data_IF_872871276313
#
_entry.id   IF_872871276313
#
_cell.length_a   1.000
_cell.length_b   1.000
_cell.length_c   1.000
_cell.angle_alpha   90.00
_cell.angle_beta   90.00
_cell.angle_gamma   90.00
#
_symmetry.space_group_name_H-M   'P 1'
#
loop_
_entity.id
_entity.type
_entity.pdbx_description
1 polymer ?
#
# COMPACT_ATOMS: atom_id res chain seq x y z
N UNK A 1 -9.78 43.94 6.24
CA UNK A 1 -9.78 43.30 4.97
C UNK A 1 -10.86 42.35 4.33
N UNK A 2 -11.00 42.71 3.21
CA UNK A 2 -12.30 42.11 3.12
C UNK A 2 -12.18 40.99 1.19
N UNK A 3 -11.28 40.07 1.08
CA UNK A 3 -11.26 39.35 -0.31
C UNK A 3 -12.59 38.56 0.01
N UNK A 4 -13.51 38.84 -1.56
CA UNK A 4 -14.63 38.93 -1.70
C UNK A 4 -15.39 37.33 -2.02
N UNK A 5 -13.83 37.01 -2.63
CA UNK A 5 -13.92 35.06 -2.76
C UNK A 5 -12.48 34.64 -2.75
N UNK A 6 -12.90 33.23 -1.57
CA UNK A 6 -11.49 32.30 -1.71
C UNK A 6 -11.93 30.93 -1.97
N UNK A 7 -10.81 30.37 -2.72
CA UNK A 7 -10.66 29.19 -3.45
C UNK A 7 -9.56 28.60 -2.47
N UNK A 8 -10.10 27.64 -2.03
CA UNK A 8 -9.19 26.42 -1.53
C UNK A 8 -8.43 25.43 -2.21
N UNK A 9 -7.37 25.17 -2.30
CA UNK A 9 -7.19 23.82 -2.27
C UNK A 9 -7.78 22.35 -1.57
N UNK A 10 -7.83 21.40 -1.70
CA UNK A 10 -8.59 20.39 -1.16
C UNK A 10 -7.42 19.69 -0.57
N UNK A 11 -7.08 19.08 -0.72
CA UNK A 11 -5.58 17.91 -0.69
C UNK A 11 -4.63 18.88 0.08
N UNK A 12 -4.21 18.53 1.48
CA UNK A 12 -3.14 19.16 1.79
C UNK A 12 -3.55 20.26 2.35
N UNK A 13 -4.63 21.22 2.24
CA UNK A 13 -4.97 22.21 3.04
C UNK A 13 -6.51 22.43 3.42
N UNK A 14 -7.27 21.57 2.53
CA UNK A 14 -8.58 21.41 3.80
C UNK A 14 -8.99 19.94 4.35
N UNK A 15 -8.10 19.05 3.81
CA UNK A 15 -8.09 17.96 4.12
C UNK A 15 -6.75 16.80 4.16
N UNK A 16 -6.76 16.40 5.57
CA UNK A 16 -5.42 14.93 5.31
C UNK A 16 -5.57 14.22 4.60
N UNK A 17 -5.63 14.03 3.27
CA UNK A 17 -5.95 12.57 2.38
C UNK A 17 -5.33 11.38 2.65
N UNK A 18 -3.95 11.01 3.90
CA UNK A 18 -3.00 9.83 3.91
C UNK A 18 -3.86 9.65 5.17
N UNK A 19 -4.82 10.52 6.11
CA UNK A 19 -5.54 9.81 6.95
C UNK A 19 -6.84 9.29 6.61
N UNK A 20 -7.26 10.15 5.39
CA UNK A 20 -8.83 9.71 4.75
C UNK A 20 -8.92 8.50 3.96
N UNK A 21 -8.11 8.02 3.73
CA UNK A 21 -7.75 7.52 2.44
C UNK A 21 -7.19 5.87 2.83
N UNK A 22 -6.27 6.16 4.18
CA UNK A 22 -5.70 4.68 5.05
C UNK A 22 -6.96 4.23 5.59
N UNK A 23 -8.41 5.55 6.11
CA UNK A 23 -9.45 4.61 7.07
C UNK A 23 -10.66 4.21 5.73
N UNK A 24 -10.50 4.64 4.97
CA UNK A 24 -12.23 4.59 4.39
C UNK A 24 -11.16 2.98 3.39
N UNK A 25 -10.02 2.40 3.23
CA UNK A 25 -9.66 1.18 2.82
C UNK A 25 -10.02 0.24 4.03
N UNK A 26 -9.23 0.75 4.90
CA UNK A 26 -9.12 -0.32 6.29
C UNK A 26 -10.95 -0.22 6.77
N UNK A 27 -11.74 0.74 6.19
CA UNK A 27 -13.32 0.17 6.54
C UNK A 27 -13.70 -0.61 5.80
N UNK A 28 -13.21 0.00 4.42
CA UNK A 28 -14.13 -0.93 3.34
C UNK A 28 -13.26 -2.81 3.71
N UNK A 29 -12.12 -2.84 3.31
CA UNK A 29 -11.76 -4.12 3.63
C UNK A 29 -12.17 -5.11 4.66
N UNK A 30 -12.31 -4.13 5.87
CA UNK A 30 -13.03 -5.02 7.35
C UNK A 30 -14.40 -5.50 6.69
N UNK A 31 -15.40 -5.19 6.16
CA UNK A 31 -16.58 -5.54 5.42
C UNK A 31 -16.14 -6.69 4.99
N UNK A 32 -15.43 -7.28 4.35
CA UNK A 32 -15.00 -8.12 3.39
C UNK A 32 -14.21 -9.14 4.60
N UNK A 33 -14.10 -9.15 5.94
CA UNK A 33 -13.39 -9.75 7.26
C UNK A 33 -11.97 -9.55 6.92
N UNK A 34 -11.16 -8.29 5.58
CA UNK A 34 -10.11 -8.57 5.64
C UNK A 34 -9.37 -7.46 7.21
N UNK A 35 -8.17 -7.45 7.74
CA UNK A 35 -7.27 -6.75 8.37
C UNK A 35 -6.47 -6.15 7.30
N UNK A 36 -6.45 -4.30 7.75
CA UNK A 36 -5.21 -3.97 6.88
C UNK A 36 -4.75 -3.26 7.37
N UNK A 37 -3.48 -2.87 7.50
CA UNK A 37 -2.32 -2.13 7.60
C UNK A 37 -2.09 -1.55 6.51
N UNK A 38 -1.62 0.23 6.91
CA UNK A 38 -1.55 0.97 5.41
C UNK A 38 -0.50 2.08 5.81
N UNK A 39 0.56 2.31 4.75
CA UNK A 39 1.63 3.63 5.40
C UNK A 39 2.96 2.49 6.01
N UNK A 40 3.80 3.86 6.46
CA UNK A 40 5.23 3.66 6.96
C UNK A 40 4.66 4.04 8.52
N UNK A 41 5.58 4.31 9.12
CA UNK A 41 5.57 4.49 10.64
C UNK A 41 5.02 6.19 10.39
N UNK A 42 3.88 6.24 11.51
CA UNK A 42 3.64 7.91 11.57
C UNK A 42 4.62 8.90 11.75
N UNK A 43 5.63 8.44 12.34
CA UNK A 43 7.06 9.30 12.16
C UNK A 43 8.29 9.25 10.91
N UNK A 44 8.14 8.57 10.15
CA UNK A 44 9.21 8.38 9.42
C UNK A 44 10.50 7.28 9.93
N UNK A 45 10.46 7.26 11.11
CA UNK A 45 11.81 6.66 11.98
C UNK A 45 12.04 5.39 11.49
N UNK A 46 11.59 4.70 10.76
CA UNK A 46 11.58 3.49 10.12
C UNK A 46 11.73 3.18 8.75
N UNK A 47 13.43 3.37 7.98
CA UNK A 47 13.29 3.88 6.94
C UNK A 47 13.63 2.70 6.08
N UNK A 48 14.21 1.49 6.91
CA UNK A 48 14.10 -0.04 5.82
C UNK A 48 12.37 -0.37 5.97
N UNK A 49 12.41 -0.40 3.99
CA UNK A 49 11.11 -0.93 3.59
C UNK A 49 10.77 -2.47 4.97
N UNK A 50 11.63 -2.93 4.57
CA UNK A 50 11.30 -4.39 5.89
C UNK A 50 11.03 -4.18 7.19
N UNK A 51 11.33 -3.60 7.73
CA UNK A 51 11.24 -3.28 9.21
C UNK A 51 10.00 -2.42 9.28
N UNK A 52 9.05 -2.15 8.12
CA UNK A 52 7.61 -1.48 8.07
C UNK A 52 7.03 -2.66 7.85
N UNK A 53 7.12 -3.45 6.91
CA UNK A 53 5.91 -4.61 6.47
C UNK A 53 6.21 -5.66 7.98
N UNK A 54 7.48 -5.78 8.53
CA UNK A 54 7.14 -6.30 10.04
C UNK A 54 6.56 -6.17 11.06
N UNK A 55 6.49 -4.79 11.36
CA UNK A 55 5.87 -4.17 11.98
C UNK A 55 4.53 -4.16 11.64
N UNK A 56 4.17 -4.07 10.53
CA UNK A 56 2.68 -4.11 10.19
C UNK A 56 2.07 -5.74 10.25
N UNK A 57 2.80 -6.87 10.38
CA UNK A 57 3.11 -7.99 10.62
C UNK A 57 2.42 -8.43 12.36
N UNK A 58 3.63 -7.51 13.07
CA UNK A 58 3.24 -7.19 14.26
C UNK A 58 1.97 -6.27 14.96
N UNK A 59 1.21 -5.28 14.43
CA UNK A 59 0.46 -5.13 14.58
C UNK A 59 -0.97 -6.26 14.10
N UNK A 60 -0.82 -6.87 13.16
CA UNK A 60 -1.65 -8.09 12.76
C UNK A 60 -1.53 -9.38 13.60
N UNK A 61 -0.97 -8.87 14.91
CA UNK A 61 -0.89 -10.02 15.75
C UNK A 61 0.41 -11.37 15.58
N UNK A 62 1.25 -11.17 13.68
CA UNK A 62 2.08 -12.14 13.56
C UNK A 62 1.43 -13.22 12.66
N UNK A 63 0.36 -12.88 11.97
CA UNK A 63 -0.09 -13.88 10.88
C UNK A 63 0.18 -14.80 10.51
N UNK A 64 0.10 -16.30 9.94
CA UNK A 64 1.01 -17.42 9.34
C UNK A 64 1.31 -16.81 7.98
N UNK A 65 2.65 -16.77 7.46
CA UNK A 65 3.12 -16.40 6.36
C UNK A 65 2.15 -16.19 5.00
N UNK A 66 1.36 -17.57 4.89
CA UNK A 66 0.25 -17.74 3.93
C UNK A 66 -0.81 -17.07 3.91
N UNK A 67 -0.95 -16.51 5.23
CA UNK A 67 -2.48 -15.47 5.70
C UNK A 67 -2.15 -14.31 5.04
N UNK A 68 -0.72 -13.70 4.75
CA UNK A 68 -0.83 -12.11 4.49
C UNK A 68 -0.34 -11.81 3.36
N UNK A 69 -0.51 -10.90 2.47
CA UNK A 69 -0.23 -10.20 1.23
C UNK A 69 0.27 -8.81 1.83
N UNK A 70 1.30 -8.74 0.72
CA UNK A 70 1.80 -7.20 0.74
C UNK A 70 1.29 -6.83 -0.47
N UNK A 71 0.55 -5.84 -0.77
CA UNK A 71 0.48 -4.84 -2.12
C UNK A 71 1.36 -3.47 -2.07
N UNK A 72 1.59 -3.47 -3.12
CA UNK A 72 3.07 -2.43 -3.49
C UNK A 72 3.07 -1.51 -4.67
N UNK A 73 3.83 -0.75 -5.41
CA UNK A 73 3.79 -0.39 -6.61
C UNK A 73 5.16 -0.38 -6.63
N UNK A 74 6.14 -0.57 -5.82
CA UNK A 74 7.63 -0.55 -5.75
C UNK A 74 8.49 -1.82 -5.67
N UNK A 75 9.22 -1.66 -6.33
CA UNK A 75 10.42 -2.63 -6.02
C UNK A 75 10.64 -2.96 -4.38
N UNK A 76 10.75 -2.09 -3.52
CA UNK A 76 10.92 -1.87 -2.29
C UNK A 76 9.83 -2.71 -1.58
N UNK A 77 8.56 -2.53 -1.98
CA UNK A 77 7.33 -3.44 -1.31
C UNK A 77 7.69 -5.17 -1.54
N UNK A 78 8.02 -5.01 -2.83
CA UNK A 78 8.67 -6.82 -3.03
C UNK A 78 9.44 -6.78 -2.28
N UNK A 79 10.85 -6.41 -2.51
CA UNK A 79 12.11 -6.81 -1.03
C UNK A 79 11.17 -6.81 0.49
N UNK A 80 10.22 -6.10 1.14
CA UNK A 80 9.92 -5.90 2.07
C UNK A 80 8.71 -7.29 2.24
N UNK A 81 7.94 -7.73 1.41
CA UNK A 81 7.43 -8.71 1.10
C UNK A 81 8.25 -10.03 1.48
N UNK A 82 9.11 -10.25 0.24
CA UNK A 82 9.98 -11.59 0.31
C UNK A 82 10.89 -11.48 1.62
N UNK A 83 11.84 -10.76 2.33
CA UNK A 83 12.10 -10.37 3.67
C UNK A 83 11.62 -10.89 4.94
N UNK A 84 10.00 -10.88 4.84
CA UNK A 84 8.94 -11.39 5.84
C UNK A 84 8.51 -12.50 5.00
N UNK A 85 8.95 -13.18 4.13
CA UNK A 85 8.21 -14.33 3.59
C UNK A 85 6.81 -14.41 3.58
N UNK A 86 6.52 -13.25 3.20
CA UNK A 86 4.81 -13.21 2.92
C UNK A 86 4.49 -12.86 1.22
N UNK A 87 3.08 -13.13 0.69
CA UNK A 87 3.20 -13.34 -0.72
C UNK A 87 3.08 -11.59 -0.70
N UNK A 88 3.10 -11.28 -2.45
CA UNK A 88 2.99 -10.07 -2.70
C UNK A 88 2.48 -10.05 -4.43
N UNK A 89 1.71 -8.97 -4.09
CA UNK A 89 1.13 -8.34 -4.98
C UNK A 89 1.22 -6.87 -5.76
N UNK A 90 2.12 -7.09 -7.07
CA UNK A 90 2.53 -5.40 -7.77
C UNK A 90 1.10 -5.19 -8.72
N UNK A 91 1.37 -3.58 -8.08
CA UNK A 91 0.12 -2.39 -8.83
C UNK A 91 0.86 -1.94 -10.33
N UNK A 92 0.77 -1.44 -10.80
CA UNK A 92 1.39 -0.33 -12.02
C UNK A 92 0.68 0.79 -12.41
N UNK A 93 -0.53 1.01 -11.75
CA UNK A 93 -1.24 2.23 -11.61
C UNK A 93 -0.13 3.33 -10.20
N UNK A 94 0.77 2.26 -9.97
CA UNK A 94 1.58 3.49 -8.61
C UNK A 94 2.65 3.96 -9.85
N UNK A 95 3.88 4.35 -9.22
CA UNK A 95 5.27 4.49 -9.77
C UNK A 95 6.21 3.74 -9.65
N UNK A 96 6.01 2.43 -9.63
CA UNK A 96 7.57 1.73 -9.49
C UNK A 96 7.44 0.88 -10.86
N UNK A 97 6.34 0.22 -10.88
CA UNK A 97 6.10 -0.92 -11.85
C UNK A 97 5.68 -0.41 -13.04
N UNK A 98 5.96 -1.30 -13.88
CA UNK A 98 6.21 -0.77 -15.66
C UNK A 98 5.87 0.78 -16.49
N UNK A 99 7.22 1.17 -15.85
CA UNK A 99 8.56 2.30 -16.94
C UNK A 99 9.07 1.38 -17.18
N UNK A 100 9.46 2.05 -18.75
CA UNK A 100 10.76 1.83 -19.38
C UNK A 100 12.07 1.59 -18.74
N UNK A 101 11.88 1.40 -17.12
CA UNK A 101 13.39 1.41 -16.32
C UNK A 101 13.54 0.22 -15.70
N UNK A 102 12.38 -0.92 -15.79
CA UNK A 102 12.40 -2.14 -15.25
C UNK A 102 13.48 -3.12 -15.91
N UNK A 103 14.20 -3.43 -14.80
CA UNK A 103 15.43 -4.23 -15.80
C UNK A 103 14.59 -5.57 -16.14
N UNK A 104 14.65 -5.88 -17.27
CA UNK A 104 14.08 -7.35 -17.73
C UNK A 104 14.62 -8.12 -17.40
N UNK A 105 13.86 -9.61 -16.76
CA UNK A 105 13.88 -10.80 -16.46
C UNK A 105 13.64 -11.04 -15.12
N UNK A 106 13.32 -10.00 -14.40
CA UNK A 106 13.08 -9.89 -12.63
C UNK A 106 11.50 -10.61 -12.68
N UNK A 107 11.67 -11.48 -12.11
CA UNK A 107 10.46 -12.85 -11.46
C UNK A 107 9.82 -12.00 -10.81
N UNK A 108 8.84 -10.50 -11.07
CA UNK A 108 7.70 -10.22 -10.11
C UNK A 108 6.56 -11.09 -9.86
N UNK A 109 6.48 -11.30 -8.67
CA UNK A 109 5.07 -12.16 -8.07
C UNK A 109 4.10 -11.90 -8.68
N UNK A 110 2.92 -11.64 -8.34
CA UNK A 110 1.21 -11.78 -9.19
C UNK A 110 1.47 -9.91 -9.45
N UNK A 111 1.82 -8.99 -10.99
CA UNK A 111 2.14 -8.03 -11.30
C UNK A 111 0.12 -7.67 -11.52
N UNK A 112 -0.46 -6.55 -11.62
CA UNK A 112 -2.19 -6.29 -11.84
C UNK A 112 -2.14 -4.65 -12.55
N UNK A 113 -2.94 -4.90 -13.35
CA UNK A 113 -2.98 -3.68 -13.96
C UNK A 113 -4.38 -2.27 -13.55
N UNK A 114 -5.22 -3.20 -13.22
CA UNK A 114 -6.16 -2.52 -12.47
C UNK A 114 -6.22 -2.39 -11.14
N UNK A 115 -7.30 -1.77 -10.60
CA UNK A 115 -8.29 -1.73 -9.44
C UNK A 115 -9.28 -3.20 -9.75
N UNK A 116 -9.47 -3.34 -10.53
CA UNK A 116 -10.50 -4.47 -10.40
C UNK A 116 -9.31 -6.18 -10.41
N UNK A 117 -9.01 -6.00 -11.01
CA UNK A 117 -7.39 -7.22 -11.46
C UNK A 117 -7.16 -7.39 -9.77
N UNK A 118 -6.43 -5.94 -8.90
CA UNK A 118 -6.39 -6.50 -7.57
C UNK A 118 -7.59 -6.90 -6.90
N UNK A 119 -8.28 -6.25 -7.16
CA UNK A 119 -9.94 -7.00 -6.75
C UNK A 119 -10.03 -8.76 -6.47
N UNK A 120 -10.00 -9.29 -7.68
CA UNK A 120 -9.82 -10.00 -8.42
C UNK A 120 -8.92 -10.96 -7.52
N UNK A 121 -7.55 -10.54 -7.62
CA UNK A 121 -5.91 -11.28 -6.65
C UNK A 121 -6.44 -11.46 -5.52
N UNK A 122 -7.48 -10.44 -4.97
CA UNK A 122 -7.52 -10.31 -3.37
C UNK A 122 -8.54 -11.31 -2.58
N UNK A 123 -9.53 -11.74 -3.58
CA UNK A 123 -10.93 -12.53 -3.49
C UNK A 123 -11.13 -14.14 -4.13
N UNK A 124 -10.67 -13.92 -4.84
CA UNK A 124 -10.30 -15.45 -5.91
C UNK A 124 -8.60 -16.09 -6.08
#
# INVERSE_FOLDING_TARGET
>A
MTYRYILFDLDGTLADPKLGITKSAQYALARFGLRVVCGGTLDDSISKKEDIVRQALYELSNPAPDKAVMVGDTQYDLIGAEQNGIDFIGVTYGYGFRKDTDPPGQSYGRIVDTIEDLWNALLY
#
